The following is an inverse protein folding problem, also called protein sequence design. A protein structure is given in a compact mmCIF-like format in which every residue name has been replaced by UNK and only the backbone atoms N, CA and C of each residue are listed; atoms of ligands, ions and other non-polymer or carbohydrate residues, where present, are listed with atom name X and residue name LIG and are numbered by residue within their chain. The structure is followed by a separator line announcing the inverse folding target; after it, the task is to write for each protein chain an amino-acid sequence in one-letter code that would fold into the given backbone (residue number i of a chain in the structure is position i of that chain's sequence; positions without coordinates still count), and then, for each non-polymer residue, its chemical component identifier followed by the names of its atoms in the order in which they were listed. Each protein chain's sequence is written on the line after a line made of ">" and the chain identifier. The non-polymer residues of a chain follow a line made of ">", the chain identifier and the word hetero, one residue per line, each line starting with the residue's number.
data_IF_557983285938
#
_entry.id   IF_557983285938
#
_cell.length_a   1.000
_cell.length_b   1.000
_cell.length_c   1.000
_cell.angle_alpha   90.00
_cell.angle_beta   90.00
_cell.angle_gamma   90.00
#
_symmetry.space_group_name_H-M   'P 1'
#
loop_
_entity.id
_entity.type
_entity.pdbx_description
1 polymer ?
#
# COMPACT_ATOMS: atom_id res chain seq x y z
N UNK A 1 24.43 -17.13 45.72
CA UNK A 1 23.08 -17.36 45.43
C UNK A 1 22.54 -15.67 45.46
N UNK A 2 22.47 -16.27 43.77
CA UNK A 2 21.93 -14.63 43.05
C UNK A 2 20.74 -14.48 43.23
N UNK A 3 19.64 -13.00 44.14
CA UNK A 3 18.22 -13.22 44.11
C UNK A 3 17.84 -13.11 42.77
N UNK A 4 16.70 -13.77 42.48
CA UNK A 4 15.58 -14.22 41.22
C UNK A 4 15.40 -13.02 41.04
N UNK A 5 14.95 -11.86 41.41
CA UNK A 5 14.14 -10.10 41.65
C UNK A 5 14.76 -9.37 40.67
N UNK A 6 15.79 -9.28 40.29
CA UNK A 6 16.19 -8.06 39.21
C UNK A 6 15.83 -8.69 37.80
N UNK A 7 15.20 -9.21 37.55
CA UNK A 7 15.53 -9.55 35.92
C UNK A 7 14.55 -8.30 35.32
N UNK A 8 13.59 -7.54 36.12
CA UNK A 8 13.01 -7.10 35.92
C UNK A 8 13.06 -5.53 35.48
N UNK A 9 14.25 -4.81 34.69
CA UNK A 9 14.56 -3.75 34.06
C UNK A 9 14.34 -3.35 33.01
N UNK A 10 13.55 -3.53 31.79
CA UNK A 10 13.47 -2.45 30.92
C UNK A 10 15.00 -2.03 29.92
N UNK A 11 15.03 -3.26 29.30
CA UNK A 11 15.88 -2.69 27.83
C UNK A 11 14.84 -3.01 26.51
N UNK A 12 14.01 -2.10 26.40
CA UNK A 12 13.04 -1.47 25.58
C UNK A 12 13.92 -2.35 23.99
N UNK A 13 13.63 -3.32 23.43
CA UNK A 13 14.02 -3.62 21.83
C UNK A 13 13.17 -2.56 21.10
N UNK A 14 14.32 -1.21 21.17
CA UNK A 14 13.75 -0.68 19.82
C UNK A 14 14.64 -0.58 18.65
N UNK A 15 14.01 -2.33 18.26
CA UNK A 15 13.96 -1.81 16.73
C UNK A 15 13.25 -0.87 16.03
N UNK A 16 14.19 -0.34 15.53
CA UNK A 16 13.24 0.92 14.76
C UNK A 16 13.64 0.19 13.35
N UNK A 17 13.19 -0.70 12.75
CA UNK A 17 13.03 -0.68 11.49
C UNK A 17 12.39 0.47 10.65
N UNK A 18 13.75 0.86 10.17
CA UNK A 18 14.05 1.60 9.27
C UNK A 18 13.31 1.09 8.03
N UNK A 19 11.95 0.57 7.60
CA UNK A 19 10.75 -0.42 6.50
C UNK A 19 11.15 1.16 6.15
N UNK A 20 12.41 1.33 4.88
CA UNK A 20 12.38 1.77 3.27
C UNK A 20 10.88 1.06 2.82
N UNK A 21 9.09 1.56 3.33
CA UNK A 21 8.05 1.09 2.92
C UNK A 21 8.20 0.88 1.29
N UNK A 22 8.64 -0.34 1.15
CA UNK A 22 8.65 -1.14 -0.78
C UNK A 22 7.00 -1.50 -0.50
N UNK A 23 6.33 -1.06 -1.56
CA UNK A 23 5.66 -1.56 -2.20
C UNK A 23 5.50 -2.91 -2.68
N UNK A 24 4.77 -3.81 -2.04
CA UNK A 24 5.07 -5.56 -2.63
C UNK A 24 4.82 -5.53 -4.07
N UNK A 25 5.57 -6.04 -5.04
CA UNK A 25 5.37 -6.44 -6.27
C UNK A 25 4.54 -6.94 -6.65
N UNK A 26 3.92 -7.89 -5.82
CA UNK A 26 2.16 -8.75 -6.16
C UNK A 26 1.51 -8.53 -5.23
N UNK A 27 0.16 -8.30 -5.30
CA UNK A 27 -0.89 -8.78 -4.30
C UNK A 27 -2.18 -9.38 -4.72
N UNK A 28 -2.31 -10.76 -3.54
CA UNK A 28 -3.72 -11.32 -4.44
C UNK A 28 -4.63 -10.79 -3.03
N UNK A 29 -5.86 -10.41 -4.16
CA UNK A 29 -6.91 -10.07 -3.43
C UNK A 29 -8.17 -11.00 -4.27
N UNK A 30 -9.66 -10.90 -3.61
CA UNK A 30 -10.62 -11.49 -4.69
C UNK A 30 -9.99 -12.39 -5.76
N UNK A 31 -9.31 -13.48 -5.34
CA UNK A 31 -9.31 -14.30 -6.31
C UNK A 31 -8.53 -13.32 -7.57
N UNK A 32 -8.20 -12.34 -7.18
CA UNK A 32 -7.42 -11.48 -8.52
C UNK A 32 -5.79 -11.68 -7.95
N UNK A 33 -4.41 -11.63 -9.25
CA UNK A 33 -3.74 -11.12 -8.48
C UNK A 33 -2.61 -9.68 -9.38
N UNK A 34 -2.94 -8.71 -8.84
CA UNK A 34 -2.43 -7.37 -9.29
C UNK A 34 -0.65 -7.37 -9.07
N UNK A 35 -0.17 -7.00 -10.08
CA UNK A 35 1.25 -6.57 -10.12
C UNK A 35 1.65 -4.88 -9.98
N UNK A 36 3.04 -4.69 -9.25
CA UNK A 36 2.97 -3.41 -9.39
C UNK A 36 3.60 -2.50 -10.59
N UNK A 37 3.18 -1.37 -11.04
CA UNK A 37 3.42 -0.67 -11.84
C UNK A 37 3.77 0.42 -11.35
N UNK A 38 5.43 0.38 -10.96
CA UNK A 38 6.00 2.06 -10.31
C UNK A 38 5.86 2.68 -11.56
N UNK A 39 6.07 4.14 -10.91
CA UNK A 39 5.96 5.15 -11.84
C UNK A 39 5.35 5.09 -13.28
N UNK A 40 3.97 4.55 -13.25
CA UNK A 40 2.41 4.74 -13.46
C UNK A 40 1.51 4.42 -13.01
N UNK A 41 0.70 5.11 -13.45
CA UNK A 41 -0.76 5.66 -13.22
C UNK A 41 -1.48 4.83 -14.02
N UNK A 42 -2.60 3.70 -13.63
CA UNK A 42 -3.71 3.59 -14.09
C UNK A 42 -4.89 4.33 -14.51
N UNK A 43 -4.87 4.33 -15.99
CA UNK A 43 -6.47 5.06 -16.20
C UNK A 43 -7.67 4.34 -16.42
N UNK A 44 -8.54 4.92 -15.90
CA UNK A 44 -10.26 4.00 -15.61
C UNK A 44 -11.07 5.14 -15.05
N UNK A 45 -12.42 4.49 -14.63
CA UNK A 45 -13.66 4.89 -13.80
C UNK A 45 -13.10 4.87 -12.83
N UNK A 46 -12.62 5.89 -11.66
CA UNK A 46 -12.88 5.95 -10.50
C UNK A 46 -13.70 6.15 -9.50
N UNK A 47 -14.28 5.37 -9.08
CA UNK A 47 -15.41 4.89 -7.73
C UNK A 47 -15.08 5.32 -6.17
N UNK A 48 -13.91 4.99 -5.82
CA UNK A 48 -12.96 5.71 -4.48
C UNK A 48 -12.18 6.09 -4.36
N UNK A 49 -11.64 6.94 -3.31
CA UNK A 49 -10.54 7.45 -2.84
C UNK A 49 -10.26 7.68 -1.58
N UNK A 50 -8.97 6.67 -0.86
CA UNK A 50 -8.75 6.65 0.51
C UNK A 50 -7.45 7.90 0.24
N UNK A 51 -7.89 8.70 1.58
CA UNK A 51 -7.05 9.35 1.16
C UNK A 51 -5.97 9.25 2.86
N UNK A 52 -5.40 10.19 3.50
CA UNK A 52 -4.55 10.42 4.02
C UNK A 52 -3.82 8.31 4.75
N UNK A 53 -3.29 7.91 3.62
CA UNK A 53 -3.10 6.56 3.50
C UNK A 53 -1.59 6.25 4.49
N UNK A 54 -1.53 5.18 5.52
CA UNK A 54 -0.67 5.07 6.68
C UNK A 54 -0.12 3.81 6.20
N UNK A 55 -0.85 2.86 5.36
CA UNK A 55 -0.63 1.53 5.09
C UNK A 55 -1.46 1.47 3.84
N UNK A 56 -0.44 0.29 3.06
CA UNK A 56 -1.32 -0.21 1.67
C UNK A 56 -2.36 -0.97 1.64
N UNK A 57 -2.15 -1.60 3.57
CA UNK A 57 -3.69 -2.76 3.68
C UNK A 57 -4.88 -2.17 3.44
N UNK A 58 -4.89 -0.43 3.55
CA UNK A 58 -6.34 0.27 3.76
C UNK A 58 -6.56 0.41 1.95
N UNK A 59 -5.77 0.18 0.85
CA UNK A 59 -6.02 0.78 -0.40
C UNK A 59 -6.49 -0.88 -1.28
N UNK A 60 -6.06 -1.62 -0.41
CA UNK A 60 -6.15 -3.31 -0.63
C UNK A 60 -7.79 -3.72 0.22
N UNK A 61 -8.22 -2.99 1.24
CA UNK A 61 -9.24 -3.52 1.44
C UNK A 61 -10.38 -2.46 0.89
N UNK A 62 -10.48 -1.57 0.65
CA UNK A 62 -11.22 -0.94 -0.49
C UNK A 62 -11.36 -1.43 -1.53
N UNK A 63 -10.47 -1.59 -2.15
CA UNK A 63 -10.85 -2.47 -3.45
C UNK A 63 -11.34 -3.65 -3.53
N UNK A 64 -11.12 -5.04 -2.41
CA UNK A 64 -11.92 -5.47 -2.41
C UNK A 64 -13.56 -5.16 -1.76
N UNK A 65 -13.82 -4.11 -1.15
CA UNK A 65 -14.91 -3.68 -1.05
C UNK A 65 -15.71 -3.38 -2.17
N UNK A 66 -14.95 -2.50 -3.05
CA UNK A 66 -15.44 -1.92 -4.50
C UNK A 66 -15.37 -3.19 -5.55
N UNK A 67 -14.62 -4.24 -5.46
CA UNK A 67 -14.88 -5.35 -6.59
C UNK A 67 -13.42 -4.68 -7.60
N UNK A 68 -12.95 -3.95 -7.44
CA UNK A 68 -12.11 -3.24 -7.82
C UNK A 68 -11.07 -3.65 -9.23
N UNK A 69 -10.65 -2.72 -10.52
CA UNK A 69 -10.29 -3.32 -11.30
C UNK A 69 -8.68 -3.03 -11.59
N UNK A 70 -8.24 -2.31 -10.53
CA UNK A 70 -7.10 -1.64 -10.39
C UNK A 70 -7.18 -0.59 -9.07
N UNK A 71 -5.77 0.02 -8.71
CA UNK A 71 -5.45 0.66 -7.61
C UNK A 71 -4.15 1.28 -7.87
N UNK A 72 -4.71 2.53 -8.09
CA UNK A 72 -3.61 3.67 -7.91
C UNK A 72 -3.09 4.36 -6.45
N UNK A 73 -1.76 3.74 -6.40
CA UNK A 73 -1.21 4.52 -5.27
C UNK A 73 -0.25 6.38 -5.60
N UNK A 74 -0.52 7.27 -5.05
CA UNK A 74 0.06 8.39 -5.33
C UNK A 74 0.69 9.38 -4.00
N UNK A 75 1.65 9.48 -4.17
CA UNK A 75 2.31 10.32 -3.35
C UNK A 75 2.37 11.53 -3.25
N UNK A 76 1.67 12.43 -2.44
CA UNK A 76 1.67 13.72 -2.60
C UNK A 76 2.64 14.48 -1.67
N UNK A 77 3.17 13.93 -0.77
CA UNK A 77 4.37 14.46 -0.02
C UNK A 77 5.05 13.33 0.41
N UNK A 78 6.28 13.39 1.55
CA UNK A 78 7.06 12.97 1.70
C UNK A 78 6.66 11.53 2.69
N UNK A 79 5.56 12.01 3.10
CA UNK A 79 4.64 11.07 3.84
C UNK A 79 2.88 10.88 3.78
N UNK A 80 2.84 11.51 2.42
CA UNK A 80 1.53 11.99 2.41
C UNK A 80 1.03 11.17 1.36
N UNK A 81 0.16 9.59 1.56
CA UNK A 81 -0.40 8.82 0.06
C UNK A 81 -2.13 9.05 -0.22
N UNK A 82 -2.14 8.81 -1.15
CA UNK A 82 -3.70 8.74 -1.55
C UNK A 82 -3.94 7.24 -2.61
N UNK A 83 -4.63 6.82 -2.46
CA UNK A 83 -5.16 5.74 -3.70
C UNK A 83 -6.36 6.27 -3.74
N UNK A 84 -6.63 5.71 -5.60
CA UNK A 84 -7.54 5.73 -6.14
C UNK A 84 -7.79 3.98 -6.62
N UNK A 85 -9.36 4.03 -6.07
CA UNK A 85 -10.32 2.94 -6.46
C UNK A 85 -10.68 3.13 -8.11
N UNK A 86 -10.12 1.87 -9.14
CA UNK A 86 -10.78 2.02 -10.59
C UNK A 86 -11.74 0.74 -10.58
N UNK A 87 -12.43 1.23 -11.15
CA UNK A 87 -14.02 0.14 -11.45
C UNK A 87 -13.42 -0.64 -12.62
N UNK A 88 -12.37 0.24 -13.65
CA UNK A 88 -12.15 -0.55 -14.99
C UNK A 88 -10.91 0.08 -14.80
N UNK A 89 -10.20 -0.31 -16.36
CA UNK A 89 -9.16 -0.01 -17.09
C UNK A 89 -8.80 0.07 -18.18
N UNK A 90 -8.82 1.20 -19.17
CA UNK A 90 -8.56 1.94 -20.17
C UNK A 90 -6.86 1.73 -20.26
N UNK A 91 -6.07 1.87 -19.85
CA UNK A 91 -4.76 1.92 -19.88
C UNK A 91 -3.44 2.18 -19.00
N UNK A 92 -2.39 2.58 -19.14
CA UNK A 92 -1.44 2.72 -18.04
C UNK A 92 -0.63 4.02 -18.75
N UNK A 93 -0.31 5.13 -17.94
CA UNK A 93 0.33 6.14 -17.96
C UNK A 93 1.83 6.34 -17.23
N UNK A 94 2.66 6.88 -17.82
CA UNK A 94 3.60 7.10 -17.23
C UNK A 94 3.15 7.93 -16.11
N UNK A 95 3.59 8.60 -14.88
CA UNK A 95 3.27 9.44 -13.79
C UNK A 95 3.92 8.90 -12.50
N UNK A 96 5.20 10.12 -12.51
CA UNK A 96 6.06 10.25 -11.58
C UNK A 96 5.31 10.61 -10.18
N UNK A 97 5.58 9.68 -9.30
CA UNK A 97 5.02 9.63 -8.26
C UNK A 97 3.96 8.50 -7.52
N UNK A 98 3.40 7.96 -9.01
CA UNK A 98 2.48 6.93 -8.99
C UNK A 98 3.06 5.33 -8.95
N UNK A 99 2.22 4.76 -8.35
CA UNK A 99 2.31 3.56 -8.28
C UNK A 99 0.70 3.35 -9.02
N UNK A 100 0.62 2.15 -9.99
CA UNK A 100 -0.25 1.25 -10.60
C UNK A 100 -0.35 0.15 -10.01
N UNK A 101 -0.75 -0.83 -9.36
CA UNK A 101 -1.82 -1.98 -9.02
C UNK A 101 -2.84 -2.62 -10.07
N UNK A 102 -2.25 -3.69 -10.92
CA UNK A 102 -3.45 -4.09 -12.24
C UNK A 102 -3.20 -5.64 -12.49
N UNK A 103 -4.29 -6.80 -13.03
CA UNK A 103 -4.00 -7.77 -13.19
C UNK A 103 -3.04 -7.92 -14.40
N UNK A 104 -2.39 -7.65 -15.05
CA UNK A 104 -1.70 -7.32 -16.40
C UNK A 104 -0.37 -6.78 -16.67
#
# INVERSE_FOLDING_TARGET
>A
MVNNRQQLTIILQFVAVLSCATLPLFQAYGGHTFYLHKMTECKGGKVFEVQNVQDYDQCRAACMEYNCAAVNVFQLGEFQFVCEILEDIEGMIPATGAACYAPF
#
